data_IF_993879395326
#
_entry.id   IF_993879395326
#
_cell.length_a   1.000
_cell.length_b   1.000
_cell.length_c   1.000
_cell.angle_alpha   90.00
_cell.angle_beta   90.00
_cell.angle_gamma   90.00
#
_symmetry.space_group_name_H-M   'P 1'
#
loop_
_entity.id
_entity.type
_entity.pdbx_description
1 polymer ?
#
# COMPACT_ATOMS: atom_id res chain seq x y z
N UNK A 1 20.88 6.37 76.80
CA UNK A 1 20.42 5.36 76.88
C UNK A 1 19.92 4.82 75.49
N UNK A 2 20.91 4.43 74.83
CA UNK A 2 21.64 3.92 73.65
C UNK A 2 21.21 2.43 73.47
N UNK A 3 20.62 2.45 72.80
CA UNK A 3 21.09 0.66 71.67
C UNK A 3 21.01 0.90 70.55
N UNK A 4 21.89 1.08 69.62
CA UNK A 4 22.80 1.19 68.76
C UNK A 4 22.31 -0.37 68.42
N UNK A 5 21.41 -1.22 67.56
CA UNK A 5 21.49 -2.37 67.13
C UNK A 5 22.31 -2.17 66.11
N UNK A 6 23.40 -3.24 66.00
CA UNK A 6 24.06 -3.50 64.56
C UNK A 6 23.64 -4.15 63.79
N UNK A 7 23.43 -4.07 62.88
CA UNK A 7 22.92 -4.46 61.54
C UNK A 7 23.98 -5.48 61.06
N UNK A 8 24.19 -6.22 60.97
CA UNK A 8 25.01 -7.19 60.44
C UNK A 8 24.64 -7.60 58.89
N UNK A 9 25.55 -6.73 57.77
CA UNK A 9 25.89 -6.82 56.69
C UNK A 9 26.57 -8.61 56.21
N UNK A 10 25.69 -9.61 56.13
CA UNK A 10 26.04 -10.81 55.94
C UNK A 10 26.11 -10.45 53.87
N UNK A 11 27.16 -10.17 54.01
CA UNK A 11 27.30 -10.55 52.21
C UNK A 11 27.82 -11.85 51.72
N UNK A 12 26.45 -12.38 51.49
CA UNK A 12 25.70 -13.23 50.37
C UNK A 12 26.09 -13.55 49.00
N UNK A 13 27.85 -13.79 48.92
CA UNK A 13 28.57 -13.72 47.76
C UNK A 13 27.74 -14.86 46.93
N UNK A 14 27.00 -15.18 46.51
CA UNK A 14 26.36 -16.02 45.40
C UNK A 14 27.05 -15.67 44.48
N UNK A 15 28.21 -16.57 44.08
CA UNK A 15 29.32 -17.08 42.99
C UNK A 15 28.17 -17.80 42.49
N UNK A 16 27.53 -17.11 41.29
CA UNK A 16 27.12 -18.30 40.30
C UNK A 16 27.79 -19.14 39.24
N UNK A 17 28.18 -20.20 39.96
CA UNK A 17 28.69 -21.18 38.96
C UNK A 17 28.29 -21.73 37.37
N UNK A 18 29.38 -20.49 36.51
CA UNK A 18 28.68 -20.48 35.32
C UNK A 18 28.86 -22.26 34.73
N UNK A 19 27.77 -23.02 34.50
CA UNK A 19 28.07 -23.95 33.86
C UNK A 19 28.79 -24.40 32.66
N UNK A 20 29.92 -25.21 32.91
CA UNK A 20 31.50 -25.43 31.76
C UNK A 20 30.60 -25.78 30.73
N UNK A 21 30.21 -25.28 29.70
CA UNK A 21 30.13 -25.58 28.51
C UNK A 21 31.03 -26.90 28.28
N UNK A 22 30.47 -27.71 27.76
CA UNK A 22 30.79 -28.88 27.19
C UNK A 22 31.29 -28.79 25.74
N UNK A 23 32.13 -29.06 25.26
CA UNK A 23 32.87 -28.98 23.56
C UNK A 23 31.90 -29.69 22.76
N UNK A 24 30.87 -28.36 22.49
CA UNK A 24 30.22 -29.53 21.18
C UNK A 24 31.22 -30.27 20.26
N UNK A 25 30.82 -31.08 19.82
CA UNK A 25 31.78 -32.03 19.13
C UNK A 25 31.20 -31.77 17.98
N UNK A 26 31.96 -30.69 17.32
CA UNK A 26 31.30 -30.63 15.33
C UNK A 26 31.40 -31.82 14.92
N UNK A 27 30.42 -31.54 13.88
CA UNK A 27 29.26 -32.61 13.68
C UNK A 27 29.23 -32.06 12.04
N UNK A 28 30.66 -32.80 11.39
CA UNK A 28 30.91 -32.73 9.95
C UNK A 28 29.73 -32.90 9.24
N UNK A 29 28.39 -33.25 9.73
CA UNK A 29 27.25 -33.10 9.01
C UNK A 29 26.15 -32.32 8.87
N UNK A 30 26.47 -31.03 10.06
CA UNK A 30 25.77 -29.59 9.45
C UNK A 30 26.04 -29.21 8.00
N UNK A 31 27.36 -28.84 7.89
CA UNK A 31 27.67 -27.79 6.68
C UNK A 31 26.81 -28.40 5.38
N UNK A 32 27.30 -30.19 5.68
CA UNK A 32 26.64 -30.75 3.98
C UNK A 32 24.93 -30.80 4.01
N UNK A 33 23.93 -30.51 5.27
CA UNK A 33 22.68 -30.39 5.46
C UNK A 33 22.42 -28.42 4.79
N UNK A 34 23.60 -28.22 5.33
CA UNK A 34 23.40 -26.41 4.65
C UNK A 34 23.17 -26.11 2.81
N UNK A 35 24.74 -27.16 2.41
CA UNK A 35 25.07 -26.77 1.50
C UNK A 35 23.72 -28.00 0.54
N UNK A 36 23.19 -28.98 0.80
CA UNK A 36 22.22 -29.52 0.05
C UNK A 36 20.89 -28.85 0.28
N UNK A 37 20.43 -27.92 1.27
CA UNK A 37 19.64 -26.76 1.38
C UNK A 37 19.49 -25.82 0.52
N UNK A 38 20.82 -24.96 0.39
CA UNK A 38 21.39 -24.38 -0.98
C UNK A 38 20.40 -24.27 -2.02
N UNK A 39 21.25 -25.76 -2.91
CA UNK A 39 21.20 -26.31 -3.89
C UNK A 39 19.35 -27.18 -4.10
N UNK A 40 19.00 -27.63 -3.20
CA UNK A 40 17.59 -27.64 -3.80
C UNK A 40 16.26 -26.07 -3.46
N UNK A 41 17.24 -25.18 -2.69
CA UNK A 41 16.60 -23.86 -2.35
C UNK A 41 16.40 -22.96 -4.21
N UNK A 42 17.67 -22.93 -4.25
CA UNK A 42 17.61 -22.16 -5.37
C UNK A 42 17.29 -23.12 -6.80
N UNK A 43 17.16 -24.58 -6.81
CA UNK A 43 16.21 -24.96 -7.91
C UNK A 43 15.04 -24.92 -8.05
N UNK A 44 14.43 -25.26 -6.82
CA UNK A 44 13.09 -24.90 -6.43
C UNK A 44 12.46 -23.73 -6.74
N UNK A 45 13.44 -22.74 -6.38
CA UNK A 45 13.01 -21.09 -6.86
C UNK A 45 13.24 -20.46 -8.57
N UNK A 46 14.21 -21.42 -8.75
CA UNK A 46 14.15 -20.94 -10.19
C UNK A 46 12.86 -21.50 -10.93
N UNK A 47 12.54 -23.21 -11.06
CA UNK A 47 11.52 -23.52 -11.73
C UNK A 47 10.58 -22.90 -11.17
N UNK A 48 9.54 -22.42 -10.39
CA UNK A 48 8.69 -21.54 -9.73
C UNK A 48 8.99 -20.41 -10.07
N UNK A 49 9.71 -19.78 -10.77
CA UNK A 49 9.90 -18.28 -11.29
C UNK A 49 9.72 -18.67 -12.90
N UNK A 50 10.06 -19.54 -13.16
CA UNK A 50 9.77 -20.00 -14.68
C UNK A 50 8.62 -20.07 -14.89
N UNK A 51 7.65 -20.88 -14.16
CA UNK A 51 6.50 -21.24 -14.54
C UNK A 51 5.38 -20.17 -14.26
N UNK A 52 5.84 -19.00 -13.71
CA UNK A 52 4.63 -17.74 -13.35
C UNK A 52 5.39 -17.15 -14.50
N UNK A 53 6.47 -17.30 -15.54
CA UNK A 53 6.96 -16.56 -16.64
C UNK A 53 5.96 -17.07 -17.93
N UNK A 54 5.44 -18.08 -18.12
CA UNK A 54 4.62 -19.13 -18.92
C UNK A 54 3.16 -18.58 -18.85
N UNK A 55 2.42 -18.45 -17.42
CA UNK A 55 1.17 -18.15 -17.05
C UNK A 55 0.78 -16.66 -17.29
N UNK A 56 1.78 -15.78 -17.03
CA UNK A 56 1.65 -14.06 -17.52
C UNK A 56 1.80 -14.42 -19.08
N UNK A 57 0.65 -14.52 -19.41
CA UNK A 57 0.57 -13.99 -20.92
C UNK A 57 0.03 -13.09 -20.87
N UNK A 58 0.11 -11.36 -20.04
CA UNK A 58 -0.59 -10.66 -20.00
C UNK A 58 0.08 -9.56 -20.26
N UNK A 59 0.26 -8.86 -21.27
CA UNK A 59 1.04 -7.43 -21.15
C UNK A 59 1.82 -7.25 -20.43
N UNK A 60 3.33 -6.97 -20.85
CA UNK A 60 4.12 -6.01 -19.92
C UNK A 60 3.35 -4.44 -20.14
N UNK A 61 2.74 -4.00 -19.00
CA UNK A 61 2.39 -2.71 -18.68
C UNK A 61 3.82 -2.34 -18.11
N UNK A 62 4.83 -1.76 -18.53
CA UNK A 62 5.96 -1.16 -18.61
C UNK A 62 5.29 0.47 -17.48
N UNK A 63 5.06 -0.25 -16.22
CA UNK A 63 4.27 1.02 -14.96
C UNK A 63 5.90 1.92 -14.93
N UNK A 64 5.90 3.10 -16.28
CA UNK A 64 6.99 3.75 -15.57
C UNK A 64 6.37 4.80 -14.20
N UNK A 65 6.67 4.88 -13.44
CA UNK A 65 6.36 5.62 -11.97
C UNK A 65 7.35 6.60 -12.88
N UNK A 66 5.91 8.05 -12.82
CA UNK A 66 5.63 9.26 -13.37
C UNK A 66 5.60 9.60 -14.34
N UNK A 67 4.58 9.20 -15.06
CA UNK A 67 4.20 9.84 -16.20
C UNK A 67 3.18 11.07 -15.97
N UNK A 68 3.79 12.04 -16.17
CA UNK A 68 2.84 13.50 -15.45
C UNK A 68 1.75 13.22 -16.86
N UNK A 69 0.57 13.26 -16.71
CA UNK A 69 -0.44 13.62 -17.89
C UNK A 69 -0.25 14.86 -18.31
N UNK A 70 -0.35 14.40 -19.71
CA UNK A 70 -0.36 15.89 -20.69
C UNK A 70 -0.87 15.51 -21.66
N UNK A 71 -2.29 16.62 -22.51
CA UNK A 71 -3.17 16.56 -23.23
C UNK A 71 -2.89 15.81 -24.35
N UNK A 72 -1.93 15.72 -25.27
CA UNK A 72 -1.60 14.39 -25.94
C UNK A 72 -1.46 12.93 -25.64
N UNK A 73 -1.89 12.65 -24.10
CA UNK A 73 -1.24 11.23 -23.89
C UNK A 73 -2.42 10.67 -23.96
N UNK A 74 -2.55 9.78 -24.75
CA UNK A 74 -3.75 8.47 -25.31
C UNK A 74 -3.50 7.37 -23.55
N UNK A 75 -4.65 7.96 -22.84
CA UNK A 75 -5.07 6.81 -21.78
C UNK A 75 -5.54 5.68 -22.09
N UNK A 76 -5.06 4.71 -21.57
CA UNK A 76 -5.39 3.22 -21.47
C UNK A 76 -5.92 2.55 -20.11
N UNK A 77 -6.80 1.79 -20.48
CA UNK A 77 -7.07 0.71 -19.61
C UNK A 77 -6.38 0.16 -18.69
N UNK A 78 -5.90 0.70 -17.46
CA UNK A 78 -4.62 0.09 -17.09
C UNK A 78 -3.59 1.05 -16.59
N UNK A 79 -3.77 2.47 -17.24
CA UNK A 79 -1.89 3.03 -16.83
C UNK A 79 -2.71 3.03 -15.82
N UNK A 80 -1.75 4.05 -15.17
CA UNK A 80 -1.01 4.48 -13.71
C UNK A 80 0.06 5.89 -14.22
N UNK A 81 -0.87 6.55 -13.13
CA UNK A 81 -0.78 8.34 -13.04
C UNK A 81 -0.06 8.61 -11.90
N UNK A 82 0.77 9.72 -11.84
CA UNK A 82 1.35 10.42 -10.53
C UNK A 82 2.45 9.41 -9.62
N UNK A 83 2.76 9.82 -8.46
CA UNK A 83 3.50 9.10 -7.84
C UNK A 83 3.62 7.70 -7.20
N UNK A 84 4.44 7.40 -7.48
CA UNK A 84 5.33 5.91 -6.72
C UNK A 84 5.30 5.53 -4.89
N UNK A 85 4.87 6.92 -4.63
CA UNK A 85 5.03 6.70 -3.05
C UNK A 85 3.98 6.54 -1.98
N UNK A 86 4.29 5.08 -2.28
CA UNK A 86 2.43 4.34 -1.40
C UNK A 86 2.83 4.29 0.35
N UNK A 87 4.05 5.20 0.75
CA UNK A 87 3.95 5.80 2.19
C UNK A 87 3.37 6.62 2.76
N UNK A 88 3.46 7.51 1.60
CA UNK A 88 2.22 8.87 1.91
C UNK A 88 0.58 8.11 1.97
N UNK A 89 0.70 7.89 0.44
CA UNK A 89 -0.63 7.62 -0.07
C UNK A 89 -1.67 6.35 0.23
N UNK A 90 -2.08 6.29 1.54
CA UNK A 90 -2.43 5.12 2.07
C UNK A 90 -3.83 4.74 1.65
N UNK A 91 -4.65 5.94 1.61
CA UNK A 91 -6.30 5.89 1.34
C UNK A 91 -6.66 5.53 0.28
N UNK A 92 -7.55 4.84 -0.20
CA UNK A 92 -7.89 4.42 -1.36
C UNK A 92 -9.58 4.36 -1.75
N UNK A 93 -9.47 4.87 -2.93
CA UNK A 93 -11.28 4.96 -3.31
C UNK A 93 -11.17 4.34 -4.62
N UNK A 94 -12.90 4.10 -5.21
CA UNK A 94 -12.42 3.45 -6.52
C UNK A 94 -13.90 4.30 -7.13
N UNK A 95 -14.05 4.42 -8.15
CA UNK A 95 -15.53 5.00 -8.97
C UNK A 95 -15.26 5.87 -9.95
N UNK A 96 -16.35 6.26 -10.38
CA UNK A 96 -15.81 7.45 -11.61
C UNK A 96 -16.03 8.73 -11.20
N UNK A 97 -14.56 9.10 -11.98
CA UNK A 97 -13.98 10.52 -11.42
C UNK A 97 -14.85 11.36 -12.49
N UNK A 98 -15.46 12.52 -11.55
CA UNK A 98 -16.48 13.54 -12.31
C UNK A 98 -15.97 15.09 -11.54
N UNK A 99 -16.35 15.96 -12.49
CA UNK A 99 -15.74 17.24 -12.45
C UNK A 99 -16.77 18.01 -11.21
N UNK A 100 -15.92 18.62 -10.54
CA UNK A 100 -16.40 19.63 -9.17
C UNK A 100 -16.31 19.40 -7.93
N UNK A 101 -16.26 19.94 -7.20
CA UNK A 101 -15.99 19.49 -5.46
C UNK A 101 -17.68 20.75 -4.71
N UNK A 102 -17.42 20.47 -3.49
CA UNK A 102 -18.36 20.84 -2.72
C UNK A 102 -17.95 22.07 -2.32
N UNK A 103 -18.70 22.84 -2.01
CA UNK A 103 -18.62 24.66 -1.67
C UNK A 103 -17.11 24.97 -1.22
N UNK A 104 -16.64 24.73 -2.74
CA UNK A 104 -14.83 25.08 -2.77
C UNK A 104 -14.16 24.10 -2.24
N UNK A 105 -14.48 22.71 -1.85
CA UNK A 105 -13.47 21.65 -1.46
C UNK A 105 -13.42 20.70 -1.99
N UNK A 106 -12.44 20.51 -3.21
CA UNK A 106 -12.18 19.74 -3.96
C UNK A 106 -12.68 20.26 -4.95
N UNK A 107 -11.45 20.03 -6.34
CA UNK A 107 -11.93 20.20 -7.79
C UNK A 107 -12.54 19.18 -8.65
N UNK A 108 -12.88 17.70 -8.18
CA UNK A 108 -13.40 16.99 -8.75
C UNK A 108 -13.80 15.88 -7.51
N UNK A 109 -14.65 15.43 -7.86
CA UNK A 109 -15.32 14.15 -6.89
C UNK A 109 -15.53 12.99 -7.93
N UNK A 110 -15.44 11.85 -6.71
CA UNK A 110 -15.61 10.06 -6.98
C UNK A 110 -16.89 9.78 -6.54
N UNK A 111 -17.86 9.44 -7.69
CA UNK A 111 -19.20 9.01 -7.35
C UNK A 111 -18.64 7.13 -7.05
N UNK A 112 -19.11 7.12 -6.23
CA UNK A 112 -19.71 5.61 -5.55
C UNK A 112 -20.80 5.00 -5.08
N UNK A 113 -21.26 4.38 -5.92
CA UNK A 113 -22.78 4.04 -4.29
C UNK A 113 -23.42 5.02 -4.97
N UNK A 114 -25.12 4.76 -4.79
CA UNK A 114 -26.35 5.48 -4.94
C UNK A 114 -26.05 7.27 -4.85
N UNK A 115 -25.24 7.72 -3.30
CA UNK A 115 -25.60 8.82 -2.75
C UNK A 115 -24.72 9.67 -2.70
N UNK A 116 -24.62 10.88 -2.85
CA UNK A 116 -23.76 11.61 -2.35
C UNK A 116 -22.79 11.55 -1.49
N UNK A 117 -23.62 11.17 -0.48
CA UNK A 117 -22.66 11.09 0.98
C UNK A 117 -22.15 9.91 0.88
N UNK A 118 -21.57 8.98 -0.55
CA UNK A 118 -20.55 8.59 -0.36
C UNK A 118 -19.34 8.70 -1.41
N UNK A 119 -19.70 9.93 -1.54
CA UNK A 119 -18.92 10.71 -2.72
C UNK A 119 -17.19 10.70 -2.14
N UNK A 120 -16.06 10.81 -2.57
CA UNK A 120 -15.21 11.69 -2.52
C UNK A 120 -14.66 12.52 -3.37
N UNK A 121 -14.72 13.67 -2.57
CA UNK A 121 -14.42 15.22 -3.29
C UNK A 121 -12.36 15.09 -3.55
N UNK A 122 -12.08 15.44 -4.27
CA UNK A 122 -11.05 15.39 -4.58
C UNK A 122 -10.04 16.21 -5.00
N UNK A 123 -8.70 16.58 -4.82
CA UNK A 123 -7.46 17.27 -5.61
C UNK A 123 -6.76 16.45 -6.00
N UNK A 124 -5.65 17.01 -6.68
CA UNK A 124 -4.70 16.06 -7.13
C UNK A 124 -3.56 17.48 -7.67
N UNK A 125 -2.18 17.44 -6.89
CA UNK A 125 -1.14 18.62 -7.50
C UNK A 125 -0.15 17.61 -8.61
N UNK A 126 -0.41 16.55 -8.50
CA UNK A 126 0.46 15.57 -9.20
C UNK A 126 -0.17 14.92 -10.62
N UNK A 127 -1.30 14.89 -10.29
CA UNK A 127 -2.29 14.14 -11.91
C UNK A 127 -3.24 15.47 -11.91
N UNK A 128 -3.13 15.75 -13.31
CA UNK A 128 -4.16 16.21 -14.17
C UNK A 128 -5.89 15.55 -14.12
N UNK A 129 -6.43 15.94 -13.25
CA UNK A 129 -7.75 15.00 -13.11
C UNK A 129 -8.90 15.22 -14.24
N UNK A 130 -8.50 16.34 -14.70
CA UNK A 130 -9.57 17.06 -16.12
C UNK A 130 -9.52 15.99 -17.36
N UNK A 131 -8.28 15.37 -17.65
CA UNK A 131 -8.09 14.30 -18.26
C UNK A 131 -8.21 13.45 -18.06
N UNK A 132 -9.00 12.95 -17.57
CA UNK A 132 -10.10 11.26 -16.66
C UNK A 132 -11.03 11.59 -16.61
N UNK A 133 -11.45 12.94 -16.49
CA UNK A 133 -12.97 12.66 -16.53
C UNK A 133 -13.97 11.85 -16.85
N UNK A 134 -14.88 11.06 -16.61
CA UNK A 134 -15.87 10.08 -17.07
C UNK A 134 -15.22 8.91 -17.13
N UNK A 135 -14.01 8.65 -16.78
CA UNK A 135 -13.56 7.16 -16.44
C UNK A 135 -13.52 6.41 -14.95
N UNK A 136 -13.75 5.58 -14.74
CA UNK A 136 -13.65 4.55 -13.83
C UNK A 136 -12.35 4.94 -13.13
N UNK A 137 -11.89 4.66 -11.89
CA UNK A 137 -10.76 4.73 -11.32
C UNK A 137 -10.52 4.18 -10.08
N UNK A 138 -9.01 3.72 -9.73
CA UNK A 138 -8.60 3.86 -8.44
C UNK A 138 -7.68 4.61 -7.77
N UNK A 139 -7.89 5.31 -7.26
CA UNK A 139 -7.33 6.53 -6.53
C UNK A 139 -6.51 5.53 -5.31
N UNK A 140 -5.61 6.36 -4.90
CA UNK A 140 -4.49 6.23 -4.14
C UNK A 140 -4.20 7.76 -3.47
N UNK A 141 -4.19 8.16 -2.05
CA UNK A 141 -4.34 9.51 -1.67
C UNK A 141 -3.70 9.89 -0.45
N UNK A 142 -3.90 10.77 0.56
CA UNK A 142 -3.97 11.12 1.79
C UNK A 142 -5.77 12.01 1.86
N UNK A 143 -6.12 11.73 3.12
CA UNK A 143 -7.77 11.67 3.60
C UNK A 143 -7.12 12.78 4.48
N UNK A 144 -7.45 14.42 4.14
CA UNK A 144 -7.67 15.42 4.84
C UNK A 144 -8.89 15.87 5.27
N UNK A 145 -9.27 16.72 6.29
CA UNK A 145 -10.37 17.48 7.03
C UNK A 145 -11.07 18.24 6.04
N UNK A 146 -11.90 17.98 5.83
CA UNK A 146 -13.37 19.28 5.13
C UNK A 146 -14.28 19.53 5.49
N UNK A 147 -14.11 20.46 5.75
CA UNK A 147 -15.57 21.19 6.43
C UNK A 147 -17.12 21.27 6.04
N UNK A 148 -17.32 20.81 4.08
CA UNK A 148 -18.12 20.03 3.69
C UNK A 148 -18.29 18.42 3.52
N UNK A 149 -17.18 18.59 2.54
CA UNK A 149 -16.95 17.26 2.36
C UNK A 149 -16.99 16.31 3.26
N UNK A 150 -18.12 15.24 2.87
CA UNK A 150 -17.82 14.44 3.92
C UNK A 150 -15.90 13.49 4.43
N UNK A 151 -16.15 13.33 3.09
CA UNK A 151 -14.59 12.92 2.47
C UNK A 151 -14.07 13.15 1.76
N UNK A 152 -12.51 14.24 1.89
CA UNK A 152 -11.93 14.83 1.10
C UNK A 152 -10.40 14.64 0.95
N UNK A 153 -10.13 13.98 -0.11
CA UNK A 153 -8.56 13.30 0.05
C UNK A 153 -7.65 13.80 -1.36
N UNK A 154 -6.64 14.26 -1.42
CA UNK A 154 -5.40 14.64 -2.18
C UNK A 154 -4.49 13.46 -2.85
N UNK A 155 -5.16 12.98 -4.01
CA UNK A 155 -4.70 12.32 -4.77
C UNK A 155 -2.86 12.33 -5.09
N UNK A 156 -2.41 11.17 -4.62
CA UNK A 156 -0.84 10.99 -5.03
C UNK A 156 -0.86 10.13 -6.33
N UNK A 157 -1.83 9.40 -6.43
CA UNK A 157 -1.94 7.97 -7.36
C UNK A 157 -3.10 7.90 -7.63
N UNK A 158 -3.32 7.47 -9.34
CA UNK A 158 -4.06 6.68 -9.99
C UNK A 158 -3.78 5.61 -10.48
N UNK A 159 -5.16 5.17 -10.99
CA UNK A 159 -4.95 4.04 -12.35
C UNK A 159 -6.71 3.85 -12.66
N UNK A 160 -6.51 3.70 -13.92
CA UNK A 160 -7.44 3.75 -14.83
C UNK A 160 -8.07 2.12 -15.04
N UNK A 161 -9.29 2.13 -14.71
CA UNK A 161 -10.20 0.65 -14.75
C UNK A 161 -10.60 0.75 -15.72
N UNK A 162 -11.66 1.85 -16.08
CA UNK A 162 -12.27 1.90 -17.46
C UNK A 162 -12.37 3.06 -18.07
N UNK A 163 -12.98 3.14 -19.27
CA UNK A 163 -12.65 4.40 -20.34
C UNK A 163 -14.18 5.06 -20.63
N UNK A 164 -14.96 6.40 -20.35
CA UNK A 164 -16.17 6.22 -20.27
C UNK A 164 -17.02 5.36 -19.51
N UNK A 165 -17.08 5.39 -18.93
CA UNK A 165 -17.49 4.61 -17.72
C UNK A 165 -18.85 5.27 -17.07
N UNK A 166 -20.21 4.33 -17.05
CA UNK A 166 -21.27 5.26 -16.67
C UNK A 166 -21.32 5.71 -15.36
N UNK A 167 -21.72 6.64 -14.86
CA UNK A 167 -22.09 7.26 -13.53
C UNK A 167 -22.70 6.52 -13.12
N UNK A 168 -22.42 6.17 -11.29
CA UNK A 168 -23.00 5.13 -10.92
C UNK A 168 -24.63 6.09 -10.70
N UNK A 169 -25.55 5.78 -11.61
CA UNK A 169 -27.03 6.65 -11.38
C UNK A 169 -27.93 5.68 -10.30
N UNK A 170 -28.13 6.16 -9.91
CA UNK A 170 -29.27 5.63 -8.80
C UNK A 170 -30.28 5.14 -9.67
N UNK A 171 -30.60 4.22 -10.14
CA UNK A 171 -31.92 3.71 -10.32
C UNK A 171 -32.95 4.17 -9.13
N UNK A 172 -33.83 5.10 -9.47
CA UNK A 172 -34.76 5.69 -8.64
C UNK A 172 -35.84 4.78 -9.45
N UNK A 173 -36.06 3.85 -8.85
CA UNK A 173 -37.38 2.73 -9.22
C UNK A 173 -38.66 3.84 -9.22
N UNK A 174 -39.40 4.56 -10.36
CA UNK A 174 -40.42 5.20 -10.08
C UNK A 174 -41.59 3.66 -10.14
N UNK A 175 -42.17 3.61 -8.80
CA UNK A 175 -43.01 2.91 -8.72
C UNK A 175 -44.26 4.19 -8.49
#
# INVERSE_FOLDING_TARGET
>A
MDDLKQINLVEENNIMEEPAMEPVKKSRIIPIAIIIGIFLGLGTGFFFAQKRLLLAGGSSVKSSPNQALTSDTNVKVGDIFGSSDEATFKDQAEGVLMTGGIEGEGSHHIERGANKTQWVYVTSSVVDLDLLVGDRVTVWGQTNQGKKAGWLMDIGKLKVLELNAAPSTDTESQE
#
